data_IF_297926957459
#
_entry.id   IF_297926957459
#
_cell.length_a   1.000
_cell.length_b   1.000
_cell.length_c   1.000
_cell.angle_alpha   90.00
_cell.angle_beta   90.00
_cell.angle_gamma   90.00
#
_symmetry.space_group_name_H-M   'P 1'
#
loop_
_entity.id
_entity.type
_entity.pdbx_description
1 polymer ?
#
# COMPACT_ATOMS: atom_id res chain seq x y z
N UNK A 1 -11.67 -6.52 3.91
CA UNK A 1 -10.15 -6.12 2.94
C UNK A 1 -11.09 -6.02 1.87
N UNK A 2 -11.00 -4.79 0.49
CA UNK A 2 -11.22 -4.69 -0.75
C UNK A 2 -10.14 -4.62 -1.70
N UNK A 3 -10.49 -5.94 -2.73
CA UNK A 3 -9.16 -5.45 -3.53
C UNK A 3 -9.70 -4.49 -4.91
N UNK A 4 -8.91 -3.66 -5.26
CA UNK A 4 -9.18 -2.63 -5.97
C UNK A 4 -9.02 -2.87 -7.11
N UNK A 5 -7.44 -3.37 -7.35
CA UNK A 5 -6.70 -4.00 -8.72
C UNK A 5 -5.86 -4.76 -8.91
N UNK A 6 -5.11 -5.65 -9.55
CA UNK A 6 -4.04 -6.33 -9.60
C UNK A 6 -3.46 -6.21 -11.55
N UNK A 7 -2.19 -5.77 -10.68
CA UNK A 7 -1.38 -5.58 -11.77
C UNK A 7 -0.19 -6.78 -12.01
N UNK A 8 -0.05 -7.81 -12.96
CA UNK A 8 0.51 -8.73 -13.00
C UNK A 8 2.12 -8.42 -13.70
N UNK A 9 2.58 -6.99 -13.99
CA UNK A 9 3.53 -6.79 -14.10
C UNK A 9 4.78 -7.26 -13.31
N UNK A 10 6.29 -7.97 -13.99
CA UNK A 10 7.29 -8.08 -13.60
C UNK A 10 7.84 -7.45 -12.33
N UNK A 11 8.57 -7.52 -11.21
CA UNK A 11 9.21 -8.71 -11.16
C UNK A 11 7.99 -9.85 -10.43
N UNK A 12 7.04 -9.33 -9.68
CA UNK A 12 5.74 -9.67 -9.16
C UNK A 12 4.35 -9.29 -8.95
N UNK A 13 3.74 -9.84 -9.53
CA UNK A 13 2.21 -8.95 -8.80
C UNK A 13 1.69 -8.08 -7.71
N UNK A 14 1.24 -7.17 -7.95
CA UNK A 14 1.23 -6.41 -7.08
C UNK A 14 -0.30 -6.23 -7.20
N UNK A 15 -1.13 -6.33 -5.62
CA UNK A 15 -2.49 -6.11 -5.50
C UNK A 15 -2.83 -4.45 -4.65
N UNK A 16 -3.53 -3.88 -5.13
CA UNK A 16 -4.13 -2.69 -4.43
C UNK A 16 -5.63 -3.02 -3.73
N UNK A 17 -4.99 -2.68 -2.61
CA UNK A 17 -6.31 -2.67 -1.61
C UNK A 17 -6.70 -1.38 -1.13
N UNK A 18 -8.33 -0.97 -1.00
CA UNK A 18 -8.61 0.07 -0.22
C UNK A 18 -8.02 -0.31 1.92
N UNK A 19 -7.40 1.03 1.79
CA UNK A 19 -7.06 1.13 3.11
C UNK A 19 -8.59 0.06 4.31
N UNK A 20 -7.48 -0.72 5.00
CA UNK A 20 -8.54 -1.26 6.17
C UNK A 20 -7.89 -1.21 7.74
N UNK A 21 -8.67 -1.47 8.27
CA UNK A 21 -8.04 -1.38 10.00
C UNK A 21 -6.85 -2.15 10.26
N UNK A 22 -7.02 -3.41 9.87
CA UNK A 22 -6.05 -4.56 9.81
C UNK A 22 -4.74 -3.97 9.04
N UNK A 23 -4.42 -3.37 7.74
CA UNK A 23 -3.59 -2.46 7.54
C UNK A 23 -2.59 -1.53 8.81
N UNK A 24 -3.28 -0.94 9.69
CA UNK A 24 -2.85 -0.32 10.89
C UNK A 24 -2.46 -1.26 11.77
N UNK A 25 -3.00 -2.26 12.25
CA UNK A 25 -2.24 -3.13 12.83
C UNK A 25 -0.85 -3.79 12.29
N UNK A 26 -1.40 -4.09 11.04
CA UNK A 26 0.61 -4.27 10.12
C UNK A 26 1.42 -3.48 10.09
N UNK A 27 1.06 -2.63 10.21
CA UNK A 27 2.16 -1.68 10.43
C UNK A 27 2.58 -1.46 11.74
N UNK A 28 1.68 -1.35 12.46
CA UNK A 28 2.34 -1.83 14.33
C UNK A 28 3.23 -2.62 14.25
N UNK A 29 2.83 -3.66 13.64
CA UNK A 29 3.51 -5.12 13.72
C UNK A 29 4.78 -5.30 12.83
N UNK A 30 4.89 -4.25 12.40
CA UNK A 30 6.01 -4.19 11.61
C UNK A 30 6.00 -5.34 10.43
N UNK A 31 4.79 -6.03 10.10
CA UNK A 31 4.89 -6.70 9.37
C UNK A 31 4.47 -6.13 7.12
N UNK A 32 4.18 -4.49 7.91
CA UNK A 32 3.97 -3.60 6.81
C UNK A 32 5.09 -2.82 7.10
N UNK A 33 4.85 -1.83 6.03
CA UNK A 33 5.70 -0.41 6.04
C UNK A 33 5.23 0.74 4.87
N UNK A 34 5.71 1.97 5.33
CA UNK A 34 5.11 3.08 4.40
C UNK A 34 6.58 3.51 3.97
N UNK A 35 5.73 3.43 2.63
CA UNK A 35 7.07 4.30 1.58
C UNK A 35 6.37 5.57 1.24
N UNK A 36 7.31 6.81 1.53
CA UNK A 36 6.12 8.21 0.81
C UNK A 36 7.05 8.32 -0.44
N UNK A 37 6.05 8.82 -0.91
CA UNK A 37 6.16 9.27 -2.62
C UNK A 37 6.36 10.97 -2.18
N UNK A 38 7.47 11.94 -2.35
CA UNK A 38 7.66 13.42 -2.64
C UNK A 38 6.23 14.09 -3.94
N UNK A 39 5.65 14.93 -3.54
CA UNK A 39 4.75 15.64 -3.06
C UNK A 39 4.08 15.09 -4.86
N UNK A 40 2.69 15.11 -4.90
CA UNK A 40 2.57 15.07 -5.95
C UNK A 40 1.39 16.71 -5.76
N UNK A 41 1.91 17.35 -6.94
CA UNK A 41 1.45 18.66 -6.59
C UNK A 41 0.38 18.83 -6.57
N UNK A 42 -0.78 17.72 -7.35
CA UNK A 42 -2.16 17.99 -6.61
C UNK A 42 -2.70 16.96 -5.63
N UNK A 43 -2.06 16.68 -4.72
CA UNK A 43 -2.97 15.24 -3.90
C UNK A 43 -2.13 15.75 -2.70
N UNK A 44 -0.98 16.67 -2.33
CA UNK A 44 -0.52 16.61 -1.58
C UNK A 44 0.82 15.31 -0.72
N UNK A 45 1.28 15.55 0.09
CA UNK A 45 2.23 14.51 0.52
C UNK A 45 1.08 13.23 0.55
N UNK A 46 1.52 12.28 -0.13
CA UNK A 46 0.70 10.73 0.38
C UNK A 46 1.75 9.67 0.84
N UNK A 47 1.32 8.49 0.93
CA UNK A 47 2.38 7.75 1.73
C UNK A 47 1.61 6.40 1.12
N UNK A 48 2.22 5.31 0.70
CA UNK A 48 1.80 3.72 0.65
C UNK A 48 2.41 2.86 1.37
N UNK A 49 1.27 2.19 1.91
CA UNK A 49 1.10 1.27 2.84
C UNK A 49 1.90 -0.05 2.00
N UNK A 50 2.81 -1.16 2.35
CA UNK A 50 3.22 -2.63 1.64
C UNK A 50 3.67 -3.38 2.45
N UNK A 51 3.26 -4.41 2.17
CA UNK A 51 3.90 -6.07 2.27
C UNK A 51 4.11 -6.92 1.75
N UNK A 52 4.54 -7.86 2.12
CA UNK A 52 4.59 -8.57 0.63
C UNK A 52 3.78 -9.83 1.55
N UNK A 53 2.71 -10.66 0.73
CA UNK A 53 2.48 -12.20 1.08
C UNK A 53 2.62 -13.25 -0.15
N UNK A 54 3.00 -14.06 0.07
CA UNK A 54 2.57 -15.27 -0.88
C UNK A 54 3.55 -14.85 -2.05
N UNK A 55 4.62 -13.98 -2.01
CA UNK A 55 5.42 -13.69 -3.46
C UNK A 55 4.90 -12.21 -4.22
N UNK A 56 3.58 -11.75 -3.66
CA UNK A 56 2.72 -10.91 -4.31
C UNK A 56 3.31 -9.74 -3.39
N UNK A 57 3.12 -8.08 -4.14
CA UNK A 57 3.41 -7.40 -3.27
C UNK A 57 1.78 -6.57 -2.90
N UNK A 58 1.54 -6.15 -2.06
CA UNK A 58 0.35 -5.68 -1.21
C UNK A 58 0.18 -4.53 -1.12
N UNK A 59 -0.80 -3.41 -1.71
CA UNK A 59 -0.38 -1.89 -1.43
C UNK A 59 -1.99 -1.14 -1.05
N UNK A 60 -1.31 -0.30 -0.62
CA UNK A 60 -2.50 0.72 -0.54
C UNK A 60 -2.00 2.49 -0.14
N UNK A 61 -2.98 3.50 -0.77
CA UNK A 61 -2.47 4.70 -0.42
C UNK A 61 -3.38 5.23 0.66
N UNK A 62 -2.40 5.99 1.15
CA UNK A 62 -2.77 6.85 2.59
C UNK A 62 -2.53 8.23 2.09
N UNK A 63 -3.86 9.52 1.67
CA UNK A 63 -3.81 10.60 1.80
C UNK A 63 -3.36 11.54 3.30
N UNK A 64 -2.39 11.51 3.16
CA UNK A 64 -2.14 12.37 4.63
C UNK A 64 -3.18 13.71 4.23
N UNK A 65 -3.96 13.87 5.76
CA UNK A 65 -5.00 14.46 5.84
C UNK A 65 -4.57 15.84 6.72
#
# INVERSE_FOLDING_TARGET
MTVLSVEMEPPRPTIRILKHESCVAMIKEEKAAYFGFDQDTYFGKYRQGQFQLNGCRVVWDELDA
#
